data_IF_011459731707
#
_entry.id   IF_011459731707
#
_cell.length_a   1.000
_cell.length_b   1.000
_cell.length_c   1.000
_cell.angle_alpha   90.00
_cell.angle_beta   90.00
_cell.angle_gamma   90.00
#
_symmetry.space_group_name_H-M   'P 1'
#
loop_
_entity.id
_entity.type
_entity.pdbx_description
1 polymer ?
#
# COMPACT_ATOMS: atom_id res chain seq x y z
N UNK A 1 -3.71 -4.99 30.80
CA UNK A 1 -4.43 -4.14 30.51
C UNK A 1 -3.59 -2.90 29.35
N UNK A 2 -2.72 -2.80 30.01
CA UNK A 2 -1.64 -1.78 29.45
C UNK A 2 -1.31 -1.68 27.87
N UNK A 3 -0.94 -3.07 28.12
CA UNK A 3 -0.02 -3.69 27.03
C UNK A 3 -1.04 -4.19 26.04
N UNK A 4 -2.10 -5.13 26.25
CA UNK A 4 -3.11 -5.00 25.85
C UNK A 4 -3.08 -4.11 24.26
N UNK A 5 -4.34 -2.98 25.09
CA UNK A 5 -4.47 -2.01 24.19
C UNK A 5 -3.65 -1.36 23.37
N UNK A 6 -2.11 -1.38 23.45
CA UNK A 6 -0.86 -1.04 22.62
C UNK A 6 -1.19 -1.77 21.45
N UNK A 7 -1.26 -2.98 21.02
CA UNK A 7 -1.63 -4.48 20.50
C UNK A 7 -2.20 -4.38 19.57
N UNK A 8 -3.69 -4.17 19.80
CA UNK A 8 -5.01 -4.10 19.02
C UNK A 8 -4.58 -2.70 18.40
N UNK A 9 -3.94 -1.40 18.81
CA UNK A 9 -3.62 -0.42 18.41
C UNK A 9 -2.66 -1.09 17.00
N UNK A 10 -1.85 -1.62 17.15
CA UNK A 10 -0.90 -2.22 15.36
C UNK A 10 -1.78 -2.92 14.40
N UNK A 11 -2.50 -3.87 15.22
CA UNK A 11 -3.18 -4.58 13.97
C UNK A 11 -4.59 -3.60 13.14
N UNK A 12 -4.92 -3.06 14.17
CA UNK A 12 -6.00 -1.67 13.84
C UNK A 12 -4.98 -1.04 12.72
N UNK A 13 -4.21 -0.80 13.26
CA UNK A 13 -3.32 0.69 12.20
C UNK A 13 -2.76 -0.18 11.07
N UNK A 14 -2.62 -1.22 10.96
CA UNK A 14 -1.91 -1.94 9.67
C UNK A 14 -3.65 -2.15 9.00
N UNK A 15 -4.67 -2.38 9.26
CA UNK A 15 -5.91 -2.76 8.51
C UNK A 15 -6.18 -1.43 8.06
N UNK A 16 -6.02 -0.12 9.02
CA UNK A 16 -6.33 0.79 8.38
C UNK A 16 -5.46 1.32 7.28
N UNK A 17 -4.32 0.87 7.27
CA UNK A 17 -3.29 1.44 5.74
C UNK A 17 -3.90 0.55 4.71
N UNK A 18 -4.39 -0.96 5.03
CA UNK A 18 -4.75 -1.53 3.93
C UNK A 18 -6.37 -1.04 3.42
N UNK A 19 -6.74 -0.73 4.30
CA UNK A 19 -8.58 0.30 3.99
C UNK A 19 -8.26 1.30 3.50
N UNK A 20 -7.22 2.44 3.60
CA UNK A 20 -6.72 3.47 2.89
C UNK A 20 -6.41 3.24 1.53
N UNK A 21 -5.65 2.17 1.08
CA UNK A 21 -4.86 1.73 -0.10
C UNK A 21 -6.42 1.30 -0.91
N UNK A 22 -6.82 0.56 -0.34
CA UNK A 22 -8.13 0.06 -0.88
C UNK A 22 -8.95 1.69 -1.62
N UNK A 23 -9.47 2.55 -0.78
CA UNK A 23 -9.87 3.61 -1.18
C UNK A 23 -9.19 4.69 -2.38
N UNK A 24 -7.72 4.59 -1.70
CA UNK A 24 -6.71 5.20 -3.04
C UNK A 24 -6.72 4.56 -4.45
N UNK A 25 -6.68 3.26 -4.45
CA UNK A 25 -6.87 2.57 -5.35
C UNK A 25 -8.60 2.34 -6.24
N UNK A 26 -9.42 2.71 -5.27
CA UNK A 26 -10.80 2.83 -5.97
C UNK A 26 -10.72 4.58 -6.44
N UNK A 27 -10.36 5.22 -5.92
CA UNK A 27 -10.57 6.53 -6.66
C UNK A 27 -9.46 6.17 -8.04
N UNK A 28 -8.35 6.03 -7.76
CA UNK A 28 -7.68 5.72 -9.32
C UNK A 28 -8.61 4.87 -10.22
N UNK A 29 -9.50 3.57 -10.00
CA UNK A 29 -10.00 3.19 -10.85
C UNK A 29 -11.37 4.12 -11.23
N UNK A 30 -11.70 4.48 -10.40
CA UNK A 30 -12.61 5.59 -10.97
C UNK A 30 -12.66 6.61 -11.90
N UNK A 31 -11.09 6.79 -11.90
CA UNK A 31 -10.33 8.81 -12.16
C UNK A 31 -9.60 8.24 -13.77
N UNK A 32 -9.13 7.17 -13.48
CA UNK A 32 -8.34 6.55 -14.47
C UNK A 32 -8.85 5.68 -15.65
N UNK A 33 -9.60 5.88 -16.34
CA UNK A 33 -10.55 4.90 -17.21
C UNK A 33 -9.81 4.01 -18.03
N UNK A 34 -8.25 4.37 -18.46
CA UNK A 34 -7.84 3.35 -19.49
C UNK A 34 -7.48 1.98 -18.57
N UNK A 35 -6.98 2.10 -17.35
CA UNK A 35 -6.49 1.20 -16.02
C UNK A 35 -7.52 1.23 -15.39
N UNK A 36 -8.82 1.12 -15.27
CA UNK A 36 -9.82 0.87 -14.07
C UNK A 36 -9.42 -0.68 -13.96
N UNK A 37 -9.76 -1.58 -14.60
CA UNK A 37 -9.82 -3.32 -13.73
C UNK A 37 -8.37 -2.96 -13.24
N UNK A 38 -7.27 -2.87 -13.25
CA UNK A 38 -5.80 -2.92 -12.56
C UNK A 38 -6.07 -1.79 -11.36
N UNK A 39 -6.61 -1.14 -11.24
CA UNK A 39 -6.66 -0.12 -10.13
C UNK A 39 -7.70 -0.86 -9.65
N UNK A 40 -9.01 -1.23 -9.97
CA UNK A 40 -10.14 -2.28 -8.96
C UNK A 40 -9.81 -3.49 -8.38
N UNK A 41 -8.83 -3.88 -9.00
CA UNK A 41 -7.84 -5.44 -8.44
C UNK A 41 -7.36 -4.69 -7.50
N UNK A 42 -6.30 -4.07 -7.39
CA UNK A 42 -5.99 -3.91 -6.51
C UNK A 42 -6.53 -3.35 -5.29
N UNK A 43 -7.22 -2.93 -5.74
CA UNK A 43 -8.67 -2.43 -4.20
C UNK A 43 -9.33 -3.36 -3.54
N UNK A 44 -9.60 -4.62 -4.39
CA UNK A 44 -10.21 -5.74 -3.74
C UNK A 44 -8.94 -6.65 -2.62
N UNK A 45 -7.82 -6.22 -3.76
CA UNK A 45 -6.81 -7.31 -2.60
C UNK A 45 -6.29 -6.20 -1.66
N UNK A 46 -6.78 -5.32 -1.20
CA UNK A 46 -6.03 -4.33 0.09
C UNK A 46 -7.26 -4.44 0.77
N UNK A 47 -8.53 -4.93 0.22
CA UNK A 47 -9.71 -4.75 1.15
C UNK A 47 -9.84 -6.26 1.84
N UNK A 48 -9.35 -7.16 1.06
CA UNK A 48 -9.11 -8.33 1.45
C UNK A 48 -7.82 -9.14 2.86
N UNK A 49 -6.96 -7.67 2.30
CA UNK A 49 -6.08 -7.88 3.19
C UNK A 49 -6.27 -7.30 4.52
N UNK A 50 -7.18 -6.02 4.79
CA UNK A 50 -7.73 -5.37 5.53
C UNK A 50 -8.63 -6.63 6.72
N UNK A 51 -9.49 -7.39 5.81
CA UNK A 51 -10.16 -8.69 6.26
C UNK A 51 -9.16 -9.64 7.20
N UNK A 52 -7.98 -10.13 6.66
CA UNK A 52 -7.03 -10.55 7.34
C UNK A 52 -6.65 -9.96 8.44
N UNK A 53 -6.40 -9.21 8.58
CA UNK A 53 -5.87 -8.63 9.49
C UNK A 53 -7.09 -8.41 11.18
N UNK A 54 -8.03 -8.23 10.61
CA UNK A 54 -9.43 -8.08 10.89
C UNK A 54 -9.20 -9.59 11.95
N UNK A 55 -9.61 -10.26 11.43
CA UNK A 55 -10.28 -11.86 11.44
C UNK A 55 -8.84 -12.20 12.64
N UNK A 56 -7.69 -12.11 12.42
CA UNK A 56 -6.15 -12.27 12.73
C UNK A 56 -6.32 -11.46 14.23
N UNK A 57 -6.64 -10.15 14.14
CA UNK A 57 -6.89 -9.59 15.63
C UNK A 57 -7.99 -10.28 16.67
N UNK A 58 -9.03 -10.32 16.08
CA UNK A 58 -10.34 -11.34 16.26
C UNK A 58 -10.04 -12.71 16.99
N UNK A 59 -9.20 -13.46 16.78
CA UNK A 59 -8.51 -14.84 17.31
C UNK A 59 -7.42 -14.34 18.10
N UNK A 60 -6.18 -13.14 18.45
CA UNK A 60 -5.83 -12.86 18.98
C UNK A 60 -6.04 -12.76 20.38
N UNK A 61 -6.96 -11.94 20.51
CA UNK A 61 -8.45 -11.48 21.66
C UNK A 61 -8.44 -12.73 22.17
N UNK A 62 -9.05 -14.12 21.34
CA UNK A 62 -9.61 -15.11 22.28
C UNK A 62 -8.62 -16.09 22.49
N UNK A 63 -7.32 -15.95 21.90
CA UNK A 63 -6.00 -17.20 22.22
C UNK A 63 -5.14 -16.58 23.00
N UNK A 64 -5.49 -15.09 23.92
CA UNK A 64 -4.75 -14.35 24.94
C UNK A 64 -2.80 -14.66 24.72
N UNK A 65 -2.89 -14.33 23.01
CA UNK A 65 -1.75 -14.24 22.90
C UNK A 65 -0.83 -12.98 22.56
N UNK A 66 0.56 -13.66 23.42
CA UNK A 66 1.48 -11.72 23.75
C UNK A 66 2.36 -11.76 22.41
N UNK A 67 2.32 -10.55 21.83
CA UNK A 67 3.56 -9.90 20.59
C UNK A 67 4.49 -9.48 22.10
N UNK A 68 5.75 -10.34 21.05
CA UNK A 68 7.20 -9.86 21.53
C UNK A 68 7.39 -8.80 22.17
N UNK A 69 8.00 -8.66 23.11
CA UNK A 69 8.19 -7.17 24.33
C UNK A 69 9.50 -6.84 23.24
N UNK A 70 10.07 -7.12 22.09
CA UNK A 70 10.93 -5.87 21.27
C UNK A 70 10.51 -5.15 20.92
N UNK A 71 10.81 -4.03 21.34
CA UNK A 71 10.78 -2.65 20.89
C UNK A 71 11.12 -2.03 20.09
N UNK A 72 11.67 -3.28 18.87
CA UNK A 72 11.59 -2.81 17.29
C UNK A 72 10.38 -2.22 16.95
N UNK A 73 9.06 -2.16 17.37
CA UNK A 73 7.93 -1.51 16.47
C UNK A 73 8.07 -0.35 15.95
N UNK A 74 8.17 -0.10 14.85
CA UNK A 74 8.28 1.28 14.71
C UNK A 74 6.72 1.62 14.23
N UNK A 75 6.01 1.65 15.44
CA UNK A 75 4.62 2.20 15.76
C UNK A 75 4.60 3.60 14.81
N UNK A 76 5.73 4.77 14.88
CA UNK A 76 5.33 6.38 14.45
C UNK A 76 5.64 6.18 13.21
N UNK A 77 6.58 4.96 12.15
CA UNK A 77 6.40 5.23 11.09
C UNK A 77 5.50 4.71 10.74
N UNK A 78 4.83 3.69 11.19
CA UNK A 78 3.07 3.38 10.53
C UNK A 78 2.12 4.54 10.28
N UNK A 79 2.14 5.21 11.82
CA UNK A 79 1.41 6.28 11.86
C UNK A 79 1.75 7.25 10.84
N UNK A 80 2.68 7.61 10.84
CA UNK A 80 3.17 8.53 9.72
C UNK A 80 3.30 8.26 8.07
N UNK A 81 3.20 6.72 7.70
CA UNK A 81 3.25 6.62 6.66
C UNK A 81 1.35 6.68 6.70
N UNK A 82 0.55 6.15 6.69
CA UNK A 82 -0.80 6.26 7.59
C UNK A 82 -1.26 7.67 6.98
N UNK A 83 -0.79 8.68 7.73
CA UNK A 83 -1.21 10.25 7.70
C UNK A 83 -0.92 10.30 6.24
N UNK A 84 0.18 10.05 5.61
CA UNK A 84 1.08 10.59 4.50
C UNK A 84 -0.39 9.93 3.31
N UNK A 85 -0.57 8.79 3.34
CA UNK A 85 -1.51 8.07 2.18
C UNK A 85 -2.84 8.77 2.32
N UNK A 86 -3.09 9.07 3.74
CA UNK A 86 -4.65 9.87 3.63
C UNK A 86 -4.59 11.04 3.07
N UNK A 87 -3.66 12.35 3.10
CA UNK A 87 -3.34 13.16 3.00
C UNK A 87 -3.23 13.23 1.15
N UNK A 88 -2.43 11.88 0.39
CA UNK A 88 -2.39 12.44 -0.37
C UNK A 88 -3.34 11.33 -1.35
N UNK A 89 -4.36 10.74 -0.69
CA UNK A 89 -5.85 10.34 -0.81
C UNK A 89 -6.95 11.36 -1.19
N UNK A 90 -6.86 12.22 0.04
CA UNK A 90 -7.74 13.76 -0.64
C UNK A 90 -7.36 14.56 -1.26
N UNK A 91 -5.98 14.70 -1.58
CA UNK A 91 -5.15 15.43 -2.72
C UNK A 91 -5.55 14.67 -4.02
N UNK A 92 -5.85 13.37 -4.42
CA UNK A 92 -6.16 12.80 -5.78
C UNK A 92 -7.69 13.12 -5.90
N UNK A 93 -8.48 12.73 -4.87
CA UNK A 93 -9.85 12.84 -4.85
C UNK A 93 -10.50 14.03 -5.15
N UNK A 94 -9.81 15.05 -5.09
CA UNK A 94 -9.98 16.44 -4.94
C UNK A 94 -9.43 16.81 -6.79
N UNK A 95 -8.97 16.65 -7.64
CA UNK A 95 -8.19 16.65 -8.86
C UNK A 95 -9.11 16.27 -9.63
N UNK A 96 -9.33 17.03 -10.63
CA UNK A 96 -10.30 16.93 -11.38
C UNK A 96 -10.07 15.44 -12.68
N UNK A 97 -8.62 15.63 -13.06
CA UNK A 97 -8.16 14.68 -13.58
C UNK A 97 -6.62 14.14 -13.12
N UNK A 98 -6.71 12.87 -12.82
CA UNK A 98 -5.76 11.91 -11.91
C UNK A 98 -4.56 11.72 -13.68
N UNK A 99 -3.23 12.20 -13.50
CA UNK A 99 -2.76 11.26 -14.75
C UNK A 99 -1.90 10.04 -14.35
N UNK A 100 -2.49 8.96 -15.11
CA UNK A 100 -1.49 7.95 -14.87
C UNK A 100 -0.36 7.36 -14.31
N UNK A 101 1.01 7.99 -14.63
CA UNK A 101 2.08 8.11 -14.23
C UNK A 101 2.08 8.50 -13.04
N UNK A 102 1.75 9.90 -12.34
CA UNK A 102 1.67 10.20 -11.34
C UNK A 102 1.01 9.08 -10.27
N UNK A 103 -0.49 8.64 -10.50
CA UNK A 103 -0.89 7.73 -9.83
C UNK A 103 0.24 6.23 -9.85
N UNK A 104 0.82 5.43 -10.56
CA UNK A 104 1.85 4.71 -10.56
C UNK A 104 3.11 4.77 -9.98
N UNK A 105 3.41 6.16 -10.16
CA UNK A 105 4.62 6.39 -9.51
C UNK A 105 4.02 6.73 -8.19
N UNK A 106 3.37 7.48 -7.22
CA UNK A 106 2.80 7.31 -5.60
C UNK A 106 2.66 5.84 -5.19
N UNK A 107 1.57 5.16 -6.13
CA UNK A 107 1.34 3.73 -5.69
C UNK A 107 2.46 3.02 -5.67
N UNK A 108 3.69 2.49 -6.17
CA UNK A 108 4.60 2.30 -6.53
C UNK A 108 5.59 2.61 -5.06
N UNK A 109 5.77 4.08 -5.13
CA UNK A 109 6.17 4.13 -3.60
C UNK A 109 5.94 3.63 -2.56
N UNK A 110 4.49 3.84 -2.31
CA UNK A 110 3.83 3.78 -1.19
C UNK A 110 4.24 1.92 -0.85
N UNK A 111 3.76 1.04 -1.89
CA UNK A 111 3.77 -0.44 -1.95
C UNK A 111 5.48 -0.61 -1.52
N UNK A 112 6.53 0.26 -2.32
CA UNK A 112 7.90 -0.23 -2.48
C UNK A 112 8.27 0.16 -0.92
N UNK A 113 7.53 1.11 -0.11
CA UNK A 113 8.08 1.25 1.05
C UNK A 113 7.84 0.40 2.49
N UNK A 114 6.27 0.00 2.25
CA UNK A 114 6.19 -1.23 3.08
C UNK A 114 7.03 -2.22 3.37
N UNK A 115 7.58 -3.09 1.86
CA UNK A 115 8.60 -3.68 1.65
C UNK A 115 9.87 -3.64 2.23
N UNK A 116 10.12 -2.06 2.17
CA UNK A 116 11.36 -1.76 2.35
C UNK A 116 11.94 -1.44 3.94
N UNK A 117 10.71 -1.11 4.39
CA UNK A 117 10.40 -0.64 5.96
C UNK A 117 10.36 -2.25 6.86
N UNK A 118 10.04 -3.22 5.79
CA UNK A 118 9.26 -4.56 6.61
C UNK A 118 8.67 -4.43 7.19
N UNK A 119 7.47 -3.74 6.69
CA UNK A 119 5.82 -3.31 7.23
C UNK A 119 5.37 -4.70 8.14
N UNK A 120 5.71 -6.16 7.54
CA UNK A 120 4.64 -7.05 8.22
C UNK A 120 5.81 -8.11 8.63
N UNK A 121 7.39 -7.35 8.96
CA UNK A 121 8.16 -8.15 9.51
C UNK A 121 8.07 -7.86 11.12
N UNK A 122 7.14 -6.88 11.42
CA UNK A 122 6.91 -6.36 13.04
C UNK A 122 6.60 -7.39 14.05
N UNK A 123 6.18 -8.44 13.45
CA UNK A 123 5.38 -9.87 14.57
C UNK A 123 6.23 -11.44 14.26
N UNK A 124 6.99 -11.50 15.13
CA UNK A 124 7.60 -13.17 15.13
C UNK A 124 6.84 -14.01 15.94
N UNK A 125 6.80 -14.88 15.97
CA UNK A 125 7.18 -16.27 16.79
C UNK A 125 5.57 -16.25 17.47
N UNK A 126 4.21 -15.65 17.43
CA UNK A 126 2.88 -15.72 17.71
C UNK A 126 2.19 -16.97 17.63
N UNK A 127 1.55 -17.55 16.33
CA UNK A 127 1.62 -19.06 16.19
C UNK A 127 1.66 -19.49 14.91
N UNK A 128 1.24 -20.04 14.10
CA UNK A 128 1.75 -20.69 12.84
C UNK A 128 0.92 -20.15 11.75
N UNK A 129 -0.26 -19.63 12.73
CA UNK A 129 -1.52 -18.97 11.88
C UNK A 129 -1.28 -17.35 11.88
N UNK A 130 -0.71 -16.94 12.80
CA UNK A 130 -0.46 -15.61 12.37
C UNK A 130 1.03 -15.28 11.68
N UNK A 131 1.67 -16.07 11.76
CA UNK A 131 3.35 -16.06 10.74
C UNK A 131 2.88 -16.18 9.28
N UNK A 132 1.05 -17.17 8.74
CA UNK A 132 0.93 -17.39 7.69
C UNK A 132 0.22 -16.31 7.19
N UNK A 133 -0.43 -15.86 7.61
CA UNK A 133 -1.01 -14.01 7.38
C UNK A 133 -0.06 -12.98 7.20
N UNK A 134 1.07 -12.72 8.34
CA UNK A 134 2.08 -12.35 8.19
C UNK A 134 2.52 -11.92 6.66
N UNK A 135 3.37 -13.34 6.42
CA UNK A 135 4.24 -14.17 5.19
C UNK A 135 3.12 -13.55 3.87
N UNK A 136 1.80 -14.12 3.82
CA UNK A 136 0.99 -13.89 3.06
C UNK A 136 1.01 -12.63 2.58
N UNK A 137 0.54 -11.28 3.53
CA UNK A 137 0.22 -10.16 3.91
C UNK A 137 1.50 -9.81 2.69
N UNK A 138 2.94 -9.79 3.37
CA UNK A 138 4.00 -9.50 2.40
C UNK A 138 4.46 -10.07 1.02
N UNK A 139 3.81 -11.27 0.68
CA UNK A 139 4.70 -12.01 -0.79
C UNK A 139 3.24 -11.20 -1.54
N UNK A 140 1.94 -10.93 -1.30
CA UNK A 140 0.72 -10.14 -2.41
C UNK A 140 1.12 -8.27 -2.58
N UNK A 141 2.06 -8.05 -1.49
CA UNK A 141 2.23 -6.39 -1.82
C UNK A 141 3.46 -6.21 -2.33
N UNK A 142 4.25 -7.13 -2.02
CA UNK A 142 5.18 -7.53 -3.49
C UNK A 142 4.72 -7.31 -4.65
N UNK A 143 4.12 -8.56 -4.77
CA UNK A 143 3.34 -8.93 -6.19
C UNK A 143 2.79 -7.66 -6.58
N UNK A 144 2.43 -6.68 -5.80
CA UNK A 144 1.53 -5.24 -6.36
C UNK A 144 2.58 -4.12 -6.29
N UNK A 145 3.52 -4.00 -5.66
CA UNK A 145 4.74 -3.28 -6.23
C UNK A 145 5.18 -3.91 -7.71
N UNK A 146 5.96 -5.08 -7.53
CA UNK A 146 6.13 -5.50 -8.88
C UNK A 146 5.19 -5.47 -10.23
N UNK A 147 3.40 -5.52 -10.17
CA UNK A 147 2.69 -5.27 -10.99
C UNK A 147 2.69 -3.59 -11.43
N UNK A 148 2.81 -2.64 -10.17
CA UNK A 148 2.76 -1.23 -10.60
C UNK A 148 3.85 -0.79 -11.38
N UNK A 149 5.36 -1.74 -10.42
CA UNK A 149 6.20 -1.11 -11.82
C UNK A 149 6.73 -1.27 -13.33
N UNK A 150 5.75 -2.85 -13.30
CA UNK A 150 5.71 -3.31 -14.56
C UNK A 150 4.72 -2.23 -15.71
N UNK A 151 3.83 -1.80 -14.74
CA UNK A 151 2.86 -0.87 -15.64
C UNK A 151 3.41 0.64 -15.71
N UNK A 152 4.31 1.20 -14.95
CA UNK A 152 4.90 2.11 -14.98
C UNK A 152 5.64 2.42 -15.74
N UNK A 153 6.96 1.08 -16.08
CA UNK A 153 7.73 0.95 -17.33
C UNK A 153 7.59 1.00 -18.35
N UNK A 154 5.79 0.44 -18.66
CA UNK A 154 5.06 0.33 -19.77
C UNK A 154 4.42 1.93 -20.68
N UNK A 155 4.39 3.03 -19.25
CA UNK A 155 4.22 4.48 -19.57
C UNK A 155 5.34 5.03 -19.83
N UNK A 156 6.51 4.99 -19.49
CA UNK A 156 7.67 5.74 -19.58
C UNK A 156 8.04 5.53 -21.23
N UNK A 157 7.77 4.19 -21.73
CA UNK A 157 8.10 3.33 -22.98
C UNK A 157 7.07 4.61 -24.13
N UNK A 158 5.95 4.39 -23.87
CA UNK A 158 4.79 4.77 -24.77
C UNK A 158 5.44 6.12 -24.59
N UNK A 159 5.36 7.57 -23.59
CA UNK A 159 6.23 8.32 -23.44
C UNK A 159 6.90 8.81 -24.15
N UNK A 160 7.57 7.70 -24.44
CA UNK A 160 9.23 7.96 -25.08
C UNK A 160 9.10 7.71 -26.73
N UNK A 161 8.42 6.64 -27.14
CA UNK A 161 7.44 6.50 -28.53
C UNK A 161 6.88 7.32 -29.06
N UNK A 162 5.82 8.27 -28.63
CA UNK A 162 5.20 9.21 -29.03
C UNK A 162 5.71 10.20 -29.02
N UNK A 163 7.20 10.36 -28.74
CA UNK A 163 7.80 11.80 -28.76
C UNK A 163 6.94 12.62 -27.65
N UNK A 164 6.31 12.35 -26.27
CA UNK A 164 6.31 13.21 -25.45
C UNK A 164 6.67 13.41 -24.33
N UNK A 165 8.06 12.46 -23.97
CA UNK A 165 8.86 12.45 -22.84
C UNK A 165 9.66 13.37 -22.81
N UNK A 166 9.80 13.13 -21.19
CA UNK A 166 10.83 14.26 -20.97
C UNK A 166 11.90 14.95 -21.83
N UNK A 167 12.99 13.78 -22.55
CA UNK A 167 13.48 13.98 -23.66
C UNK A 167 12.88 15.02 -24.78
N UNK A 168 11.71 14.65 -25.41
CA UNK A 168 11.44 15.26 -26.84
C UNK A 168 10.78 16.98 -25.91
N UNK A 169 10.40 16.84 -25.03
CA UNK A 169 10.36 18.05 -24.40
C UNK A 169 11.61 19.19 -24.50
N UNK A 170 12.88 18.56 -23.82
CA UNK A 170 14.41 18.68 -23.89
C UNK A 170 14.88 19.21 -25.28
N UNK A 171 14.58 18.47 -26.19
CA UNK A 171 14.67 18.63 -27.14
C UNK A 171 14.24 20.00 -28.53
N UNK A 172 12.90 19.95 -28.16
CA UNK A 172 12.50 21.10 -28.75
C UNK A 172 12.26 22.59 -27.57
N UNK A 173 13.31 22.28 -27.31
CA UNK A 173 13.94 23.74 -26.01
C UNK A 173 15.00 24.08 -26.93
N UNK A 174 15.99 23.69 -27.62
CA UNK A 174 17.44 23.76 -28.14
C UNK A 174 16.76 23.79 -29.85
N UNK A 175 15.64 23.82 -30.05
CA UNK A 175 15.45 24.25 -31.65
C UNK A 175 14.70 25.40 -31.72
#
# INVERSE_FOLDING_TARGET
>A
MEEENKKEDVLELMRSYELILKDLYEIFSEKISEEKEFWKKLSEEENKHAYWLEVLGANMRRENISLNEDNRFNVPLIKSSLKHVQEATEDFKNMEKIDSFDALNFAGDVENSMVEKKFFEVFYGQSEEFDRVMKLLKEETREHNQRIMQKLEQERKIDFDEGNGWWAKIKGMFE
#
